data_IF_824702459774
#
_entry.id   IF_824702459774
#
_cell.length_a   1.000
_cell.length_b   1.000
_cell.length_c   1.000
_cell.angle_alpha   90.00
_cell.angle_beta   90.00
_cell.angle_gamma   90.00
#
_symmetry.space_group_name_H-M   'P 1'
#
loop_
_entity.id
_entity.type
_entity.pdbx_description
1 polymer ?
#
# COMPACT_ATOMS: atom_id res chain seq x y z
N UNK A 1 -4.07 -3.86 32.61
CA UNK A 1 -2.55 -3.36 31.61
C UNK A 1 -2.16 -4.57 30.76
N UNK A 2 -2.21 -4.41 29.69
CA UNK A 2 -2.39 -5.32 28.58
C UNK A 2 -1.03 -4.84 27.96
N UNK A 3 0.06 -5.13 27.88
CA UNK A 3 1.59 -4.41 27.95
C UNK A 3 1.27 -5.26 25.72
N UNK A 4 1.62 -4.29 25.27
CA UNK A 4 1.81 -4.57 23.66
C UNK A 4 2.19 -5.97 22.87
N UNK A 5 1.24 -6.73 22.48
CA UNK A 5 2.23 -7.48 21.49
C UNK A 5 2.08 -6.70 20.20
N UNK A 6 3.47 -6.29 19.64
CA UNK A 6 3.90 -5.66 18.90
C UNK A 6 2.92 -6.71 17.30
N UNK A 7 2.19 -6.14 16.61
CA UNK A 7 1.63 -6.47 15.68
C UNK A 7 3.04 -6.90 14.43
N UNK A 8 3.07 -7.53 13.66
CA UNK A 8 4.74 -7.56 13.36
C UNK A 8 4.57 -7.32 11.97
N UNK A 9 3.50 -7.16 11.18
CA UNK A 9 3.27 -6.74 10.12
C UNK A 9 3.19 -5.39 9.98
N UNK A 10 2.55 -4.66 10.97
CA UNK A 10 2.30 -2.89 11.12
C UNK A 10 3.70 -2.68 11.24
N UNK A 11 4.53 -3.16 12.18
CA UNK A 11 5.51 -2.94 12.42
C UNK A 11 6.94 -3.06 11.41
N UNK A 12 6.67 -4.39 10.70
CA UNK A 12 7.45 -4.09 9.20
C UNK A 12 7.05 -3.04 8.18
N UNK A 13 5.38 -3.02 8.24
CA UNK A 13 5.29 -1.66 6.92
C UNK A 13 5.91 -0.47 7.63
N UNK A 14 5.78 0.21 9.13
CA UNK A 14 6.41 1.67 9.85
C UNK A 14 7.96 1.49 9.61
N UNK A 15 8.67 0.58 9.33
CA UNK A 15 10.38 -0.38 9.24
C UNK A 15 10.25 0.27 7.88
N UNK A 16 9.33 -0.24 6.32
CA UNK A 16 9.67 0.10 5.32
C UNK A 16 9.81 1.20 4.84
N UNK A 17 8.42 1.94 5.86
CA UNK A 17 8.39 3.33 5.34
C UNK A 17 9.42 4.44 6.29
N UNK A 18 9.79 4.04 7.08
CA UNK A 18 10.73 4.96 7.68
C UNK A 18 12.43 4.98 6.75
N UNK A 19 12.49 3.63 6.07
CA UNK A 19 13.32 3.74 5.65
C UNK A 19 13.24 4.52 3.74
N UNK A 20 12.37 4.04 3.41
CA UNK A 20 12.01 4.55 2.41
C UNK A 20 12.15 6.11 2.83
N UNK A 21 11.45 7.22 3.81
CA UNK A 21 11.39 8.23 3.83
C UNK A 21 13.14 8.85 4.17
N UNK A 22 13.76 7.87 4.23
CA UNK A 22 15.34 8.44 4.91
C UNK A 22 16.55 8.08 3.76
N UNK A 23 15.68 7.45 1.94
CA UNK A 23 16.18 7.06 1.52
C UNK A 23 17.49 5.68 1.64
N UNK A 24 16.98 5.00 2.68
CA UNK A 24 17.65 3.75 2.70
C UNK A 24 17.42 3.11 1.85
N UNK A 25 18.32 1.73 2.08
CA UNK A 25 17.46 0.57 1.67
C UNK A 25 16.65 -0.35 2.39
N UNK A 26 15.63 -1.32 1.36
CA UNK A 26 14.60 -1.87 2.01
C UNK A 26 14.20 -3.17 1.79
N UNK A 27 15.53 -3.48 0.66
CA UNK A 27 15.51 -4.78 -0.07
C UNK A 27 14.74 -5.89 1.20
N UNK A 28 15.81 -5.99 2.40
CA UNK A 28 15.70 -7.19 3.09
C UNK A 28 14.35 -7.15 3.61
N UNK A 29 13.57 -6.02 4.35
CA UNK A 29 12.25 -5.69 4.53
C UNK A 29 11.22 -6.18 3.95
N UNK A 30 11.54 -5.90 2.52
CA UNK A 30 10.40 -6.25 1.62
C UNK A 30 10.23 -7.42 1.22
N UNK A 31 11.62 -8.34 1.25
CA UNK A 31 11.71 -9.84 1.23
C UNK A 31 10.96 -10.51 2.58
N UNK A 32 11.13 -9.88 3.33
CA UNK A 32 10.18 -10.34 5.05
C UNK A 32 8.67 -10.38 4.13
N UNK A 33 8.33 -8.82 4.23
CA UNK A 33 6.75 -9.17 3.72
C UNK A 33 6.56 -9.68 2.39
N UNK A 34 7.49 -10.24 1.71
CA UNK A 34 7.28 -11.30 0.64
C UNK A 34 6.40 -12.72 0.86
N UNK A 35 7.32 -13.21 2.06
CA UNK A 35 7.10 -14.40 2.36
C UNK A 35 6.23 -14.44 3.88
N UNK A 36 5.67 -13.39 4.07
CA UNK A 36 4.77 -13.48 5.16
C UNK A 36 3.48 -14.61 4.68
N UNK A 37 3.58 -15.73 5.54
CA UNK A 37 2.30 -16.53 5.25
C UNK A 37 0.85 -16.06 5.00
N UNK A 38 0.24 -16.43 3.92
CA UNK A 38 -1.11 -15.76 3.68
C UNK A 38 -2.14 -15.55 5.04
N UNK A 39 -2.35 -16.94 5.42
CA UNK A 39 -2.72 -17.08 6.85
C UNK A 39 -2.34 -16.27 7.90
N UNK A 40 -1.18 -15.89 8.08
CA UNK A 40 -0.73 -15.37 9.11
C UNK A 40 -0.99 -13.79 9.22
N UNK A 41 -1.41 -13.43 7.40
CA UNK A 41 -1.14 -12.12 7.37
C UNK A 41 -2.08 -11.54 7.71
N UNK A 42 -3.16 -12.55 7.53
CA UNK A 42 -4.52 -12.52 6.99
C UNK A 42 -5.32 -12.27 8.89
N UNK A 43 -4.45 -13.32 9.80
CA UNK A 43 -4.77 -13.50 11.19
C UNK A 43 -3.75 -12.32 12.05
N UNK A 44 -3.37 -11.78 11.68
CA UNK A 44 -2.26 -10.96 12.26
C UNK A 44 -2.88 -9.29 11.94
N UNK A 45 -3.73 -9.27 10.79
CA UNK A 45 -4.68 -8.09 10.26
C UNK A 45 -5.64 -7.88 10.51
N UNK A 46 -6.53 -8.18 11.68
CA UNK A 46 -7.73 -9.30 12.03
C UNK A 46 -8.81 -8.13 12.04
N UNK A 47 -8.20 -6.45 12.62
CA UNK A 47 -9.07 -5.51 12.22
C UNK A 47 -8.65 -4.31 11.09
N UNK A 48 -9.92 -3.69 10.85
CA UNK A 48 -10.10 -2.71 9.54
C UNK A 48 -8.66 -1.77 10.43
N UNK A 49 -8.33 -1.36 11.21
CA UNK A 49 -7.49 -0.26 11.92
C UNK A 49 -6.10 -0.86 12.12
N UNK A 50 -6.26 -2.20 11.95
CA UNK A 50 -4.88 -2.77 11.71
C UNK A 50 -4.62 -3.06 10.11
N UNK A 51 -5.19 -3.45 9.66
CA UNK A 51 -5.48 -3.33 8.02
C UNK A 51 -4.89 -1.83 7.49
N UNK A 52 -5.77 -0.88 7.56
CA UNK A 52 -5.74 0.95 7.54
C UNK A 52 -3.98 0.35 7.94
N UNK A 53 -3.42 1.06 8.94
CA UNK A 53 -1.76 1.84 9.32
C UNK A 53 -1.28 0.38 8.21
N UNK A 54 -1.10 -0.54 8.03
CA UNK A 54 -0.79 -1.86 7.40
C UNK A 54 -0.60 -1.15 5.92
N UNK A 55 -1.59 -1.34 5.75
CA UNK A 55 -1.63 -0.80 3.83
C UNK A 55 -1.51 0.62 3.47
N UNK A 56 -1.89 1.50 4.07
CA UNK A 56 -1.24 3.37 4.04
C UNK A 56 0.18 3.08 4.37
N UNK A 57 0.96 2.29 5.08
CA UNK A 57 2.47 2.50 5.28
C UNK A 57 2.87 1.56 4.22
N UNK A 58 2.20 0.77 3.32
CA UNK A 58 2.77 -0.01 2.31
C UNK A 58 2.99 0.72 1.18
N UNK A 59 1.75 1.63 1.00
CA UNK A 59 1.00 2.41 0.03
C UNK A 59 2.37 3.90 0.09
N UNK A 60 2.22 4.47 1.25
CA UNK A 60 3.03 5.57 1.09
C UNK A 60 4.40 5.09 0.94
N UNK A 61 5.46 4.43 1.49
CA UNK A 61 7.08 3.71 1.57
C UNK A 61 7.05 3.24 -0.22
N UNK A 62 5.82 2.72 -0.59
CA UNK A 62 5.90 2.34 -2.08
C UNK A 62 6.12 3.50 -2.97
N UNK A 63 5.61 4.23 -3.12
CA UNK A 63 5.08 5.61 -3.50
C UNK A 63 6.44 6.57 -4.12
N UNK A 64 7.44 6.39 -2.51
CA UNK A 64 8.34 6.76 -2.35
C UNK A 64 9.62 6.70 -3.24
N UNK A 65 9.76 4.91 -2.91
CA UNK A 65 10.61 4.64 -3.40
C UNK A 65 10.25 3.89 -5.02
N UNK A 66 9.50 4.20 -5.82
CA UNK A 66 8.92 4.23 -7.21
C UNK A 66 9.20 5.59 -7.50
N UNK A 67 9.02 6.76 -6.62
CA UNK A 67 9.49 8.21 -7.07
C UNK A 67 10.98 8.26 -7.43
N UNK A 68 11.46 7.87 -6.33
CA UNK A 68 13.34 8.03 -6.06
C UNK A 68 14.04 7.01 -7.41
N UNK A 69 13.49 5.79 -8.08
CA UNK A 69 13.74 5.26 -9.21
C UNK A 69 13.01 5.50 -10.32
N UNK A 70 12.47 6.81 -10.30
CA UNK A 70 12.11 8.00 -11.71
C UNK A 70 11.00 7.44 -12.13
N UNK A 71 10.24 6.76 -11.51
CA UNK A 71 9.46 5.66 -12.25
C UNK A 71 7.70 7.18 -11.99
N UNK A 72 7.86 7.95 -13.07
CA UNK A 72 6.67 9.21 -12.70
C UNK A 72 6.12 9.52 -13.35
N UNK A 73 5.49 8.20 -14.10
CA UNK A 73 4.12 7.85 -14.76
C UNK A 73 2.80 7.63 -13.99
N UNK A 74 1.65 8.09 -14.79
CA UNK A 74 0.48 7.19 -13.95
C UNK A 74 0.38 6.25 -14.36
N UNK A 75 0.80 5.31 -15.34
CA UNK A 75 1.25 4.43 -15.14
C UNK A 75 1.97 3.58 -14.13
N UNK A 76 2.25 4.11 -13.47
CA UNK A 76 3.36 3.35 -11.93
C UNK A 76 2.39 3.24 -11.22
N UNK A 77 1.26 3.76 -10.85
CA UNK A 77 0.17 3.26 -9.88
C UNK A 77 -0.41 1.73 -10.34
N UNK A 78 -0.47 1.58 -11.54
CA UNK A 78 -1.21 0.30 -11.69
C UNK A 78 -0.10 -0.72 -11.64
N UNK A 79 1.21 -0.41 -11.87
CA UNK A 79 2.11 -1.86 -11.95
C UNK A 79 1.96 -2.09 -11.11
N UNK A 80 1.82 -3.83 -11.43
CA UNK A 80 2.36 -4.72 -9.69
C UNK A 80 3.25 -5.36 -9.47
N UNK A 81 4.38 -4.13 -8.60
CA UNK A 81 5.55 -4.16 -7.88
C UNK A 81 5.01 -4.35 -6.55
N UNK A 82 4.39 -4.07 -6.04
CA UNK A 82 4.11 -4.56 -4.37
C UNK A 82 3.81 -5.68 -3.89
N UNK A 83 4.96 -6.85 -3.20
CA UNK A 83 4.97 -8.13 -2.58
C UNK A 83 4.68 -8.49 -2.02
N UNK A 84 3.59 -8.76 -1.25
CA UNK A 84 3.05 -8.92 0.11
C UNK A 84 2.75 -10.43 -0.10
N UNK A 85 2.76 -11.40 0.79
CA UNK A 85 2.42 -12.92 0.98
C UNK A 85 2.23 -13.59 -0.68
N UNK A 86 3.17 -13.50 -1.35
CA UNK A 86 3.60 -14.15 -2.37
C UNK A 86 2.36 -13.58 -3.55
N UNK A 87 1.59 -12.31 -3.50
CA UNK A 87 0.76 -11.76 -4.25
C UNK A 87 1.19 -10.32 -4.55
N UNK A 88 1.17 -10.07 -5.76
CA UNK A 88 1.41 -9.05 -6.21
C UNK A 88 0.49 -7.99 -6.29
N UNK A 89 0.56 -6.40 -5.55
CA UNK A 89 -0.49 -5.41 -5.90
C UNK A 89 0.19 -4.42 -6.49
N UNK A 90 -0.74 -3.43 -6.87
CA UNK A 90 -0.16 -1.96 -7.53
C UNK A 90 -0.82 -1.05 -6.48
N UNK A 91 -0.31 0.04 -6.49
CA UNK A 91 -0.67 1.38 -5.30
C UNK A 91 -2.61 1.23 -5.89
N UNK A 92 -2.82 1.43 -6.76
CA UNK A 92 -4.06 1.63 -7.43
C UNK A 92 -4.79 0.23 -6.68
N UNK A 93 -4.61 -1.03 -6.65
CA UNK A 93 -5.17 -2.17 -5.86
C UNK A 93 -4.74 -1.71 -4.87
N UNK A 94 -4.17 -0.73 -3.54
CA UNK A 94 -4.18 -1.07 -2.13
C UNK A 94 -5.19 0.55 -2.28
N UNK A 95 -5.20 1.14 -2.66
CA UNK A 95 -5.94 2.51 -2.15
C UNK A 95 -7.18 2.30 -2.89
N UNK A 96 -7.58 1.75 -3.68
CA UNK A 96 -9.03 1.85 -4.70
C UNK A 96 -9.60 0.38 -3.68
N UNK A 97 -9.05 -0.83 -4.21
CA UNK A 97 -9.50 -2.16 -3.63
C UNK A 97 -9.36 -2.67 -1.86
N UNK A 98 -8.26 -2.21 -1.62
CA UNK A 98 -8.05 -2.84 -0.02
C UNK A 98 -8.70 -1.60 0.77
N UNK A 99 -8.32 -0.45 0.75
CA UNK A 99 -8.23 0.97 1.49
C UNK A 99 -9.75 1.39 1.29
N UNK A 100 -10.75 1.03 0.00
CA UNK A 100 -12.55 1.31 -1.27
C UNK A 100 -11.59 3.11 -0.81
N UNK A 101 -10.59 3.47 -0.71
CA UNK A 101 -10.81 5.42 -1.12
C UNK A 101 -11.37 5.72 -1.90
N UNK A 102 -12.09 6.31 -2.33
CA UNK A 102 -13.16 6.88 -3.28
C UNK A 102 -13.99 5.76 -4.12
N UNK A 103 -14.70 4.73 -3.14
CA UNK A 103 -15.85 3.78 -3.59
C UNK A 103 -16.96 4.54 -4.43
N UNK A 104 -16.85 5.66 -4.35
CA UNK A 104 -18.08 6.35 -5.42
C UNK A 104 -18.02 6.39 -6.96
N UNK A 105 -16.78 6.34 -7.03
CA UNK A 105 -16.72 6.25 -8.61
C UNK A 105 -17.16 4.92 -9.63
N UNK A 106 -18.40 4.92 -10.30
CA UNK A 106 -18.64 4.08 -10.79
C UNK A 106 -18.15 2.88 -11.74
N UNK A 107 -16.68 3.78 -12.15
CA UNK A 107 -15.88 2.91 -13.19
C UNK A 107 -15.05 1.83 -12.13
N UNK A 108 -14.99 1.91 -10.91
CA UNK A 108 -14.13 1.57 -10.03
C UNK A 108 -15.14 0.22 -9.16
N UNK A 109 -16.20 0.50 -9.16
CA UNK A 109 -17.24 -0.67 -8.68
C UNK A 109 -17.33 -1.72 -9.98
N UNK A 110 -17.31 -1.76 -10.90
CA UNK A 110 -17.00 -2.34 -11.83
C UNK A 110 -15.89 -3.23 -12.16
N UNK A 111 -14.51 -2.44 -11.49
CA UNK A 111 -13.22 -3.46 -11.54
C UNK A 111 -13.27 -3.98 -10.39
N UNK A 112 -13.48 -3.71 -9.01
CA UNK A 112 -13.76 -4.30 -8.33
C UNK A 112 -14.53 -5.72 -8.10
N UNK A 113 -15.32 -5.54 -8.63
CA UNK A 113 -16.51 -6.75 -8.66
C UNK A 113 -15.79 -8.10 -9.75
N UNK A 114 -15.13 -7.51 -10.61
CA UNK A 114 -14.48 -8.46 -11.80
C UNK A 114 -12.99 -9.02 -11.45
N UNK A 115 -12.18 -8.53 -10.77
CA UNK A 115 -11.43 -8.89 -10.53
C UNK A 115 -10.30 -9.12 -9.33
N UNK A 116 -11.10 -8.79 -8.02
CA UNK A 116 -10.99 -9.05 -6.51
C UNK A 116 -10.92 -10.27 -6.47
N UNK A 117 -9.88 -11.44 -6.53
CA UNK A 117 -9.53 -12.61 -5.85
C UNK A 117 -10.56 -12.45 -4.41
N UNK A 118 -10.41 -14.11 -4.24
CA UNK A 118 -11.09 -14.18 -2.49
C UNK A 118 -10.25 -13.56 -1.49
N UNK A 119 -9.08 -13.55 -1.99
CA UNK A 119 -7.50 -13.17 -1.04
C UNK A 119 -7.46 -11.85 -0.96
N UNK A 120 -7.57 -11.05 -1.72
CA UNK A 120 -8.19 -9.35 -1.96
C UNK A 120 -9.04 -8.99 -0.94
N UNK A 121 -9.95 -9.04 -1.19
CA UNK A 121 -11.48 -9.09 -0.30
C UNK A 121 -11.02 -9.58 1.33
N UNK A 122 -10.09 -10.57 1.70
CA UNK A 122 -10.00 -10.73 3.36
C UNK A 122 -9.03 -9.82 4.27
N UNK A 123 -8.18 -9.15 2.74
CA UNK A 123 -7.18 -8.23 3.54
C UNK A 123 -7.89 -6.41 3.21
N UNK A 124 -8.60 -6.57 2.73
CA UNK A 124 -9.61 -5.08 2.27
C UNK A 124 -10.31 -4.61 3.70
N UNK A 125 -10.24 -3.65 4.06
CA UNK A 125 -11.07 -2.96 4.93
C UNK A 125 -13.06 -3.13 4.73
N UNK A 126 -13.67 -3.29 5.97
CA UNK A 126 -15.03 -3.42 5.61
C UNK A 126 -15.55 -2.21 5.37
N UNK A 127 -15.33 -1.40 6.06
CA UNK A 127 -15.65 0.41 6.81
C UNK A 127 -14.95 1.51 5.81
N UNK A 128 -15.05 1.61 5.02
CA UNK A 128 -14.41 3.24 4.34
C UNK A 128 -14.10 4.41 5.03
N UNK A 129 -12.92 4.39 5.57
CA UNK A 129 -12.78 5.63 6.18
C UNK A 129 -12.02 6.51 5.09
N UNK A 130 -13.17 7.73 4.80
CA UNK A 130 -12.96 9.00 4.10
C UNK A 130 -11.41 9.87 4.79
N UNK A 131 -11.24 9.73 5.85
CA UNK A 131 -10.06 10.10 6.84
C UNK A 131 -8.28 10.08 6.19
N UNK A 132 -8.41 8.56 5.88
CA UNK A 132 -7.67 7.58 5.16
C UNK A 132 -7.03 8.81 3.68
N UNK A 133 -8.08 9.43 3.02
CA UNK A 133 -8.04 10.31 1.92
C UNK A 133 -6.40 10.76 2.20
N UNK A 134 -6.14 11.98 3.38
CA UNK A 134 -5.19 12.45 3.25
C UNK A 134 -3.70 12.26 4.44
N UNK A 135 -4.07 10.59 4.57
CA UNK A 135 -2.99 10.07 5.09
C UNK A 135 -1.83 9.41 3.36
N UNK A 136 -2.65 9.27 2.59
CA UNK A 136 -2.19 8.78 1.34
C UNK A 136 -0.71 9.92 0.86
N UNK A 137 0.18 9.76 0.71
CA UNK A 137 1.47 10.60 -0.06
C UNK A 137 1.06 10.18 -1.40
N UNK A 138 0.31 10.96 -2.13
CA UNK A 138 0.33 10.57 -3.77
C UNK A 138 1.43 11.33 -4.11
N UNK A 139 1.57 12.61 -3.80
CA UNK A 139 2.46 14.16 -3.76
C UNK A 139 3.72 13.54 -4.13
N UNK A 140 4.39 12.12 -3.46
CA UNK A 140 5.95 12.13 -4.28
C UNK A 140 5.77 11.99 -5.34
N UNK A 141 5.01 10.96 -5.94
CA UNK A 141 4.96 10.70 -7.28
C UNK A 141 4.70 11.47 -8.00
N UNK A 142 3.75 12.85 -7.80
CA UNK A 142 3.34 13.94 -8.64
C UNK A 142 4.60 15.09 -8.48
N UNK A 143 5.45 15.02 -7.87
CA UNK A 143 6.93 16.20 -7.53
C UNK A 143 7.60 15.96 -9.04
N UNK A 144 7.72 14.10 -8.62
CA UNK A 144 8.44 13.96 -9.96
C UNK A 144 8.17 14.20 -11.40
N UNK A 145 7.00 13.87 -11.30
CA UNK A 145 6.10 14.94 -12.55
C UNK A 145 6.48 15.69 -13.50
N UNK A 146 6.56 17.12 -12.08
CA UNK A 146 7.09 18.37 -12.18
C UNK A 146 8.24 18.71 -12.59
N UNK A 147 9.36 18.17 -11.87
CA UNK A 147 10.81 18.11 -11.74
C UNK A 147 11.63 18.15 -13.28
N UNK A 148 10.19 16.96 -14.15
CA UNK A 148 11.11 16.50 -15.16
C UNK A 148 10.32 17.60 -17.05
N UNK A 149 8.75 17.90 -16.39
CA UNK A 149 8.70 18.86 -17.39
C UNK A 149 8.99 20.89 -17.23
N UNK A 150 10.34 20.96 -16.16
CA UNK A 150 11.05 22.07 -15.97
C UNK A 150 12.31 22.34 -16.68
N UNK A 151 12.46 20.47 -17.47
CA UNK A 151 13.87 20.25 -18.13
C UNK A 151 13.51 20.03 -19.46
N UNK A 152 12.72 20.31 -20.15
CA UNK A 152 12.36 20.00 -21.39
C UNK A 152 12.53 21.88 -21.79
#
# INVERSE_FOLDING_TARGET
MVSGMANFPVQLSESILLHAQVGQDSCSLRRELYFIKKDKLEMYLSTDQLKCVFWVNIYNAYSLIMADEGVQTAEAYKRKRIKVAHTAFSLDDIEFKILRINDRNPLYKFIDNLFCCSYIRKLAVKEVDYSLQSMLDRTALAKGLSKYRSSI
#
